data_IF_093600951842
#
_entry.id   IF_093600951842
#
_cell.length_a   1.000
_cell.length_b   1.000
_cell.length_c   1.000
_cell.angle_alpha   90.00
_cell.angle_beta   90.00
_cell.angle_gamma   90.00
#
_symmetry.space_group_name_H-M   'P 1'
#
loop_
_entity.id
_entity.type
_entity.pdbx_description
1 polymer ?
#
# COMPACT_ATOMS: atom_id res chain seq x y z
N UNK A 1 -1.46 16.09 38.34
CA UNK A 1 -0.11 15.30 37.62
C UNK A 1 -0.76 14.27 36.79
N UNK A 2 -0.70 14.31 35.78
CA UNK A 2 -0.70 13.14 34.52
C UNK A 2 0.41 12.45 34.41
N UNK A 3 0.29 11.14 34.33
CA UNK A 3 1.67 10.77 34.60
C UNK A 3 2.07 10.27 33.04
N UNK A 4 3.18 10.06 32.78
CA UNK A 4 4.19 10.28 31.76
C UNK A 4 4.44 9.19 30.66
N UNK A 5 4.08 9.45 29.08
CA UNK A 5 3.90 8.78 27.89
C UNK A 5 5.42 7.85 28.37
N UNK A 6 5.08 6.49 27.97
CA UNK A 6 6.54 6.05 27.63
C UNK A 6 7.01 6.22 26.04
N UNK A 7 8.65 6.51 26.36
CA UNK A 7 9.53 6.74 25.37
C UNK A 7 9.53 6.04 24.20
N UNK A 8 9.96 6.86 22.57
CA UNK A 8 10.27 6.43 21.70
C UNK A 8 11.92 5.38 21.81
N UNK A 9 11.57 4.35 21.08
CA UNK A 9 12.69 2.98 20.87
C UNK A 9 13.32 3.25 19.91
N UNK A 10 14.17 4.03 19.26
CA UNK A 10 15.32 3.50 18.39
C UNK A 10 15.25 2.21 17.56
N UNK A 11 14.61 1.97 16.47
CA UNK A 11 15.35 1.15 15.62
C UNK A 11 16.59 1.65 15.12
N UNK A 12 17.58 0.62 14.89
CA UNK A 12 18.15 0.18 14.21
C UNK A 12 18.57 -0.77 12.81
N UNK A 13 19.02 0.66 12.10
CA UNK A 13 19.06 0.00 10.55
C UNK A 13 20.39 -0.33 10.32
N UNK A 14 20.05 -1.85 9.96
CA UNK A 14 21.69 -2.92 9.82
C UNK A 14 21.19 -3.39 8.11
N UNK A 15 22.03 -2.96 7.57
CA UNK A 15 21.80 -3.63 6.23
C UNK A 15 23.02 -4.99 6.08
N UNK A 16 22.34 -5.92 5.33
CA UNK A 16 23.37 -6.70 5.07
C UNK A 16 22.97 -7.91 4.30
N UNK A 17 23.35 -7.85 2.98
CA UNK A 17 22.88 -8.75 2.36
C UNK A 17 22.93 -10.51 1.90
N UNK A 18 22.24 -10.79 1.57
CA UNK A 18 22.43 -12.41 0.99
C UNK A 18 21.56 -12.79 -0.53
N UNK A 19 22.05 -12.75 -1.24
CA UNK A 19 21.74 -13.87 -2.15
C UNK A 19 20.66 -14.51 -2.73
N UNK A 20 20.12 -14.80 -3.79
CA UNK A 20 19.07 -15.74 -4.02
C UNK A 20 19.94 -17.20 -3.97
N UNK A 21 19.18 -18.49 -4.17
CA UNK A 21 18.33 -19.25 -5.06
C UNK A 21 17.55 -20.44 -4.71
N UNK A 22 16.27 -20.40 -5.25
CA UNK A 22 16.22 -21.76 -5.45
C UNK A 22 14.27 -21.75 -5.41
N UNK A 23 13.23 -21.38 -6.23
CA UNK A 23 12.19 -21.94 -6.46
C UNK A 23 11.65 -23.79 -5.85
N UNK A 24 10.82 -24.47 -5.51
CA UNK A 24 10.87 -25.32 -5.94
C UNK A 24 9.05 -25.34 -5.31
N UNK A 25 8.38 -26.30 -6.40
CA UNK A 25 6.94 -26.14 -6.07
C UNK A 25 6.52 -26.22 -5.13
N UNK A 26 5.22 -26.01 -4.90
CA UNK A 26 4.21 -25.88 -3.99
C UNK A 26 3.86 -27.25 -4.52
N UNK A 27 3.64 -28.14 -4.13
CA UNK A 27 2.46 -29.46 -4.62
C UNK A 27 2.13 -29.74 -3.25
N UNK A 28 0.85 -29.41 -3.32
CA UNK A 28 -0.11 -30.00 -1.91
C UNK A 28 -0.24 -31.15 -0.93
N UNK A 29 1.14 -31.28 -0.51
CA UNK A 29 0.99 -32.50 0.48
C UNK A 29 -0.26 -32.48 1.63
N UNK A 30 -1.16 -33.21 1.66
CA UNK A 30 -2.08 -33.39 2.18
C UNK A 30 -1.75 -34.04 3.58
N UNK A 31 -2.85 -33.29 4.71
CA UNK A 31 -2.07 -33.47 6.39
C UNK A 31 -2.02 -34.48 6.76
N UNK A 32 -2.44 -35.78 6.37
CA UNK A 32 -3.01 -37.08 6.77
C UNK A 32 -1.30 -37.65 6.52
N UNK A 33 -0.30 -37.31 5.50
CA UNK A 33 1.07 -38.19 5.20
C UNK A 33 2.01 -37.81 5.90
N UNK A 34 1.80 -36.25 6.94
CA UNK A 34 2.99 -35.89 7.72
C UNK A 34 3.06 -36.89 9.09
N UNK A 35 1.40 -37.55 9.16
CA UNK A 35 1.69 -38.26 10.97
C UNK A 35 1.89 -39.24 10.50
N UNK A 36 2.28 -39.75 9.70
CA UNK A 36 2.94 -41.72 9.66
C UNK A 36 4.31 -41.40 9.43
N UNK A 37 5.38 -40.21 8.89
CA UNK A 37 6.89 -40.49 9.07
C UNK A 37 7.52 -40.03 10.36
N UNK A 38 6.95 -39.63 11.08
CA UNK A 38 6.99 -39.15 13.09
C UNK A 38 6.99 -40.46 13.74
N UNK A 39 6.95 -41.89 13.13
CA UNK A 39 6.85 -42.88 14.42
C UNK A 39 8.12 -43.96 13.80
N UNK A 40 9.86 -43.84 13.17
CA UNK A 40 10.28 -44.60 13.36
C UNK A 40 11.73 -44.12 12.67
N UNK A 41 12.03 -43.28 13.78
CA UNK A 41 13.70 -43.19 14.51
C UNK A 41 14.01 -43.96 15.76
N UNK A 42 14.14 -44.82 15.80
CA UNK A 42 14.58 -45.34 17.29
C UNK A 42 15.92 -44.93 17.06
N UNK A 43 16.34 -43.94 17.98
CA UNK A 43 17.85 -43.86 18.46
C UNK A 43 18.34 -44.59 19.80
N UNK A 44 18.97 -45.59 19.05
CA UNK A 44 19.22 -46.54 19.89
C UNK A 44 20.98 -46.10 20.49
N UNK A 45 20.76 -44.98 21.48
CA UNK A 45 22.15 -44.13 21.90
C UNK A 45 21.79 -43.89 23.00
N UNK A 46 22.22 -44.61 24.31
CA UNK A 46 22.54 -44.49 25.29
C UNK A 46 23.37 -43.75 25.93
N UNK A 47 22.94 -42.19 25.89
CA UNK A 47 23.69 -40.74 27.25
C UNK A 47 22.03 -40.51 27.44
N UNK A 48 22.25 -40.94 29.17
CA UNK A 48 20.60 -40.97 29.74
C UNK A 48 20.75 -39.22 29.67
N UNK A 49 20.53 -38.20 29.00
CA UNK A 49 20.50 -37.01 28.94
C UNK A 49 19.39 -36.34 29.56
N UNK A 50 19.50 -36.53 31.24
CA UNK A 50 18.29 -36.28 31.90
C UNK A 50 17.84 -35.29 31.67
N UNK A 51 16.57 -35.28 31.17
CA UNK A 51 15.54 -33.81 30.86
C UNK A 51 15.41 -33.59 31.90
N UNK A 52 15.77 -32.76 32.85
CA UNK A 52 15.53 -32.10 34.22
C UNK A 52 14.44 -31.54 34.34
N UNK A 53 13.80 -31.66 34.75
CA UNK A 53 12.13 -31.29 34.51
C UNK A 53 12.38 -29.69 34.93
N UNK A 54 12.38 -28.78 33.99
CA UNK A 54 12.23 -27.21 34.53
C UNK A 54 11.57 -27.31 36.11
N UNK A 55 12.04 -26.57 36.43
CA UNK A 55 11.79 -26.12 37.91
C UNK A 55 10.40 -25.31 37.95
N UNK A 56 9.70 -26.20 38.18
CA UNK A 56 7.54 -26.17 38.10
C UNK A 56 7.28 -24.61 37.98
N UNK A 57 7.89 -23.65 38.60
CA UNK A 57 8.10 -22.32 38.90
C UNK A 57 8.14 -22.10 37.23
N UNK A 58 9.52 -21.98 36.68
CA UNK A 58 9.90 -21.67 35.55
C UNK A 58 8.91 -22.20 34.18
N UNK A 59 8.65 -23.52 34.49
CA UNK A 59 8.03 -23.98 33.51
C UNK A 59 6.24 -23.13 33.84
N UNK A 60 5.78 -23.06 35.10
CA UNK A 60 4.63 -21.90 34.88
C UNK A 60 5.00 -20.50 34.50
N UNK A 61 5.69 -19.77 34.61
CA UNK A 61 6.08 -19.18 34.39
C UNK A 61 6.02 -18.57 32.77
N UNK A 62 7.07 -19.60 32.02
CA UNK A 62 6.56 -19.50 30.57
C UNK A 62 5.35 -20.23 29.15
N UNK A 63 4.29 -20.76 30.62
CA UNK A 63 2.99 -20.82 30.10
C UNK A 63 2.40 -19.64 30.08
N UNK A 64 2.42 -18.72 30.87
CA UNK A 64 1.77 -17.02 30.98
C UNK A 64 2.54 -16.53 30.04
N UNK A 65 3.83 -16.52 30.07
CA UNK A 65 4.14 -15.61 28.86
C UNK A 65 3.85 -15.87 27.32
N UNK A 66 3.55 -17.28 27.00
CA UNK A 66 3.09 -17.96 25.97
C UNK A 66 1.63 -17.26 25.78
N UNK A 67 0.83 -17.18 26.92
CA UNK A 67 -0.79 -16.93 26.79
C UNK A 67 -0.63 -15.38 26.61
N UNK A 68 0.09 -14.57 27.06
CA UNK A 68 0.15 -13.40 27.12
C UNK A 68 0.87 -13.05 25.37
N UNK A 69 1.67 -13.49 24.98
CA UNK A 69 2.33 -13.36 23.41
C UNK A 69 1.14 -13.81 22.35
N UNK A 70 0.48 -15.26 22.85
CA UNK A 70 -0.51 -14.96 21.67
C UNK A 70 -1.80 -14.39 21.71
N UNK A 71 -2.03 -13.74 23.16
CA UNK A 71 -3.10 -12.75 22.91
C UNK A 71 -2.77 -11.39 22.50
N UNK A 72 -1.52 -10.93 22.39
CA UNK A 72 -0.91 -9.86 22.01
C UNK A 72 -0.87 -10.01 20.48
N UNK A 73 -0.20 -11.54 19.96
CA UNK A 73 -0.74 -11.83 18.40
C UNK A 73 -1.53 -11.56 18.05
N UNK A 74 -2.76 -12.44 19.09
CA UNK A 74 -4.22 -12.31 18.06
C UNK A 74 -4.69 -10.95 18.16
N UNK A 75 -4.25 -9.93 18.58
CA UNK A 75 -4.76 -8.22 18.91
C UNK A 75 -4.18 -7.98 17.66
N UNK A 76 -2.90 -7.90 17.76
CA UNK A 76 -2.02 -7.18 16.69
C UNK A 76 -2.73 -7.74 15.01
N UNK A 77 -3.03 -9.14 14.68
CA UNK A 77 -3.50 -9.74 14.06
C UNK A 77 -5.04 -9.03 13.43
N UNK A 78 -5.86 -9.17 14.72
CA UNK A 78 -6.91 -8.21 14.45
C UNK A 78 -6.74 -6.63 14.20
N UNK A 79 -5.75 -5.89 14.61
CA UNK A 79 -5.26 -4.43 13.91
C UNK A 79 -5.10 -4.25 12.86
N UNK A 80 -3.98 -5.12 12.41
CA UNK A 80 -3.37 -5.50 10.96
C UNK A 80 -4.73 -5.88 10.27
N UNK A 81 -5.33 -6.63 9.99
CA UNK A 81 -6.69 -7.12 9.24
C UNK A 81 -7.59 -5.90 9.32
N UNK A 82 -7.94 -5.17 10.12
CA UNK A 82 -9.12 -3.84 10.16
C UNK A 82 -8.65 -2.90 9.29
N UNK A 83 -6.98 -2.39 9.56
CA UNK A 83 -6.45 -1.61 9.32
C UNK A 83 -6.14 -1.74 7.50
N UNK A 84 -5.99 -3.08 7.11
CA UNK A 84 -5.58 -3.48 5.72
C UNK A 84 -7.04 -3.25 4.80
N UNK A 85 -8.19 -3.71 5.74
CA UNK A 85 -9.82 -3.54 4.99
C UNK A 85 -10.54 -2.01 4.58
N UNK A 86 -9.65 -1.11 6.05
CA UNK A 86 -9.89 0.33 5.96
C UNK A 86 -9.07 1.28 4.93
N UNK A 87 -7.86 0.64 4.54
CA UNK A 87 -7.22 0.85 3.36
C UNK A 87 -7.68 0.63 1.94
N UNK A 88 -7.87 -0.88 1.60
CA UNK A 88 -8.59 -1.16 0.76
C UNK A 88 -10.03 -0.62 0.28
N UNK A 89 -11.05 0.01 1.40
CA UNK A 89 -12.12 0.72 1.09
C UNK A 89 -11.73 1.93 0.41
N UNK A 90 -10.94 2.67 1.44
CA UNK A 90 -10.14 3.97 0.66
C UNK A 90 -9.73 4.18 -0.27
N UNK A 91 -9.02 2.42 -1.05
CA UNK A 91 -8.64 2.96 -2.64
C UNK A 91 -9.43 3.01 -3.36
N UNK A 92 -10.27 1.77 -2.88
CA UNK A 92 -11.64 1.81 -3.91
C UNK A 92 -12.56 3.16 -3.97
N UNK A 93 -12.78 3.38 -2.88
CA UNK A 93 -13.11 4.85 -2.96
C UNK A 93 -12.62 5.49 -4.16
N UNK A 94 -11.25 5.78 -3.85
CA UNK A 94 -10.35 6.85 -4.60
C UNK A 94 -10.42 6.50 -6.38
N UNK A 95 -10.40 5.06 -6.51
CA UNK A 95 -10.39 4.47 -7.85
C UNK A 95 -11.70 4.92 -8.25
N UNK A 96 -12.77 5.46 -7.81
CA UNK A 96 -14.10 5.30 -8.31
C UNK A 96 -14.05 7.10 -9.09
N UNK A 97 -13.44 8.03 -8.29
CA UNK A 97 -12.86 9.60 -8.68
C UNK A 97 -11.96 9.98 -9.44
N UNK A 98 -10.25 9.21 -9.14
CA UNK A 98 -9.32 9.42 -9.74
C UNK A 98 -9.01 8.33 -10.36
N UNK A 99 -7.89 9.15 -11.28
CA UNK A 99 -7.19 7.81 -12.13
C UNK A 99 -5.98 7.49 -11.97
N UNK A 100 -5.55 6.62 -12.07
CA UNK A 100 -4.52 5.60 -11.78
C UNK A 100 -3.58 6.73 -11.30
N UNK A 101 -3.40 7.43 -12.29
CA UNK A 101 -1.39 8.40 -12.25
C UNK A 101 -2.38 9.64 -10.73
N UNK A 102 -3.40 10.09 -10.66
CA UNK A 102 -4.12 10.85 -10.10
C UNK A 102 -3.83 10.29 -8.55
N UNK A 103 -3.98 8.90 -8.46
CA UNK A 103 -3.87 8.02 -7.22
C UNK A 103 -2.42 8.11 -7.05
N UNK A 104 -1.70 7.55 -7.60
CA UNK A 104 -0.54 8.06 -7.36
C UNK A 104 0.59 9.23 -7.41
N UNK A 105 -0.14 10.30 -7.81
CA UNK A 105 0.84 11.89 -7.46
C UNK A 105 -0.32 12.19 -6.07
N UNK A 106 -0.94 11.62 -5.68
CA UNK A 106 -1.69 11.73 -4.31
C UNK A 106 -0.72 10.81 -3.04
N UNK A 107 -0.58 9.93 -3.55
CA UNK A 107 0.96 9.12 -2.52
C UNK A 107 2.26 9.81 -2.38
N UNK A 108 2.93 10.99 -3.18
CA UNK A 108 3.50 11.25 -3.11
C UNK A 108 3.48 12.79 -2.17
N UNK A 109 4.84 13.26 -1.66
CA UNK A 109 5.02 14.25 -1.46
C UNK A 109 4.82 15.66 -2.33
N UNK A 110 5.58 15.47 -3.62
CA UNK A 110 5.31 16.31 -4.79
C UNK A 110 4.50 15.72 -5.91
N UNK A 111 3.92 16.62 -6.55
CA UNK A 111 3.54 16.64 -8.27
C UNK A 111 4.33 16.40 -9.02
N UNK A 112 5.85 17.20 -8.89
CA UNK A 112 6.56 17.45 -9.52
C UNK A 112 6.95 16.48 -10.55
N UNK A 113 7.14 16.34 -11.62
CA UNK A 113 7.78 15.69 -12.70
C UNK A 113 6.50 14.40 -12.66
N UNK A 114 5.53 14.55 -12.06
CA UNK A 114 4.69 13.70 -12.32
C UNK A 114 4.20 13.70 -14.12
N UNK A 115 4.01 12.24 -14.34
CA UNK A 115 3.56 12.04 -15.87
C UNK A 115 2.52 11.75 -15.94
N UNK A 116 1.09 12.61 -16.42
CA UNK A 116 -0.40 12.50 -16.13
C UNK A 116 -0.69 11.62 -17.69
N UNK A 117 -1.49 10.72 -17.70
CA UNK A 117 -2.45 10.29 -18.21
C UNK A 117 -3.12 10.88 -19.41
N UNK A 118 -3.27 10.50 -20.93
CA UNK A 118 -3.83 11.08 -21.60
C UNK A 118 -5.67 11.55 -21.10
N UNK A 119 -5.82 10.45 -20.39
CA UNK A 119 -7.01 10.70 -20.10
C UNK A 119 -7.18 11.75 -18.63
N UNK A 120 -6.87 11.77 -17.64
CA UNK A 120 -6.31 12.39 -16.87
C UNK A 120 -6.10 14.45 -17.17
N UNK A 121 -5.30 14.16 -18.16
CA UNK A 121 -5.22 15.43 -19.22
C UNK A 121 -6.46 15.83 -19.84
N UNK A 122 -7.25 15.25 -20.73
CA UNK A 122 -8.50 15.37 -21.31
C UNK A 122 -9.53 15.91 -20.21
N UNK A 123 -10.00 15.63 -19.11
CA UNK A 123 -10.66 15.86 -17.93
C UNK A 123 -10.09 16.82 -17.52
N UNK A 124 -8.94 17.46 -17.36
CA UNK A 124 -8.14 18.47 -16.98
C UNK A 124 -8.68 19.74 -17.79
N UNK A 125 -8.58 19.15 -19.25
CA UNK A 125 -8.96 20.12 -20.08
C UNK A 125 -10.55 20.75 -20.26
N UNK A 126 -11.28 19.39 -19.87
CA UNK A 126 -12.72 19.73 -20.08
C UNK A 126 -12.63 20.89 -18.51
N UNK A 127 -12.54 20.18 -17.30
CA UNK A 127 -12.80 21.35 -16.00
C UNK A 127 -12.29 22.42 -15.91
N UNK A 128 -10.85 22.86 -17.04
CA UNK A 128 -10.56 23.93 -16.82
C UNK A 128 -11.57 24.80 -18.30
N UNK A 129 -11.87 24.20 -18.94
CA UNK A 129 -12.78 24.86 -20.31
C UNK A 129 -14.14 25.28 -19.21
N UNK A 130 -14.62 24.27 -18.51
CA UNK A 130 -15.87 24.48 -18.09
C UNK A 130 -15.60 25.95 -16.64
N UNK A 131 -15.26 25.55 -15.76
CA UNK A 131 -14.34 26.59 -14.98
C UNK A 131 -13.75 27.64 -15.33
N UNK A 132 -13.08 28.03 -16.15
CA UNK A 132 -11.86 28.47 -16.83
C UNK A 132 -10.57 28.65 -15.68
N UNK A 133 -9.51 29.56 -16.08
CA UNK A 133 -8.17 29.09 -15.30
C UNK A 133 -8.68 29.71 -14.11
N UNK A 134 -8.73 30.57 -13.39
CA UNK A 134 -9.19 31.12 -12.00
C UNK A 134 -9.55 30.24 -11.76
N UNK A 135 -10.95 29.45 -11.95
CA UNK A 135 -11.62 28.68 -11.26
C UNK A 135 -10.92 26.84 -10.50
N UNK A 136 -10.18 26.61 -12.41
CA UNK A 136 -8.89 25.75 -12.29
C UNK A 136 -7.80 25.63 -11.41
N UNK A 137 -7.12 26.17 -11.20
CA UNK A 137 -6.46 27.04 -10.13
C UNK A 137 -6.61 27.05 -8.84
N UNK A 138 -8.32 27.39 -8.71
CA UNK A 138 -8.29 27.62 -6.96
C UNK A 138 -8.50 25.78 -6.74
N UNK A 139 -9.35 25.01 -7.69
CA UNK A 139 -9.23 23.58 -7.38
C UNK A 139 -7.93 23.09 -7.38
N UNK A 140 -7.03 23.43 -8.01
CA UNK A 140 -5.60 23.02 -7.39
C UNK A 140 -5.08 22.96 -6.59
N UNK A 141 -5.41 24.68 -6.03
CA UNK A 141 -5.51 24.56 -4.42
C UNK A 141 -4.99 24.45 -3.51
N UNK A 142 -6.73 23.49 -3.27
CA UNK A 142 -7.43 22.43 -2.34
C UNK A 142 -6.67 21.48 -2.54
N UNK A 143 -5.74 21.33 -3.33
CA UNK A 143 -4.72 19.95 -3.13
C UNK A 143 -4.84 18.77 -4.00
N UNK A 144 -6.21 19.23 -5.11
CA UNK A 144 -6.49 18.13 -6.35
C UNK A 144 -5.36 18.00 -6.74
N UNK A 145 -5.16 16.95 -7.59
CA UNK A 145 -3.79 16.05 -8.14
C UNK A 145 -4.50 16.26 -9.46
N UNK A 146 -4.56 17.56 -9.89
CA UNK A 146 -4.37 18.04 -11.14
C UNK A 146 -2.91 18.56 -11.88
N UNK A 147 -2.86 18.32 -13.32
CA UNK A 147 -1.81 18.49 -14.12
C UNK A 147 -1.61 20.19 -13.81
N UNK A 148 -0.67 21.01 -13.76
CA UNK A 148 -0.07 22.42 -14.14
C UNK A 148 -0.64 23.03 -15.39
N UNK A 149 -1.42 24.43 -15.46
CA UNK A 149 -2.27 25.04 -16.37
C UNK A 149 -0.65 24.91 -17.35
N UNK A 150 0.39 25.23 -17.41
CA UNK A 150 1.58 25.12 -18.10
C UNK A 150 1.20 23.58 -18.70
N UNK A 151 1.45 22.34 -18.23
CA UNK A 151 1.55 21.21 -18.68
C UNK A 151 0.14 20.77 -19.44
N UNK A 152 -1.35 21.48 -19.25
CA UNK A 152 -1.88 21.46 -20.28
C UNK A 152 -1.71 22.15 -21.63
N UNK A 153 -1.39 23.36 -21.56
CA UNK A 153 -0.77 24.09 -22.47
C UNK A 153 -0.20 23.49 -23.20
N UNK A 154 1.07 23.01 -23.06
CA UNK A 154 2.16 22.20 -23.54
C UNK A 154 1.80 20.93 -24.43
N UNK A 155 0.94 20.44 -24.08
CA UNK A 155 -0.30 19.17 -24.41
C UNK A 155 -0.76 19.61 -25.61
N UNK A 156 -1.54 20.49 -25.26
CA UNK A 156 -2.30 21.42 -26.65
C UNK A 156 -1.42 22.11 -27.96
N UNK A 157 -0.51 22.22 -27.40
CA UNK A 157 0.75 22.81 -28.27
C UNK A 157 1.44 21.30 -29.21
N UNK A 158 1.34 20.55 -28.70
CA UNK A 158 1.60 19.31 -28.56
C UNK A 158 0.70 18.94 -30.15
N UNK A 159 -0.36 18.59 -29.61
CA UNK A 159 -1.54 18.46 -30.66
C UNK A 159 -1.72 19.34 -31.64
N UNK A 160 -1.37 20.58 -31.52
CA UNK A 160 -1.63 22.02 -32.90
C UNK A 160 -0.30 21.49 -33.60
N UNK A 161 0.89 21.58 -32.84
CA UNK A 161 2.17 20.73 -33.90
C UNK A 161 1.71 20.04 -34.86
N UNK A 162 0.76 18.71 -34.47
CA UNK A 162 0.89 17.44 -35.39
C UNK A 162 -0.33 17.86 -36.19
N UNK A 163 -1.61 19.06 -35.91
CA UNK A 163 -2.14 19.69 -36.88
C UNK A 163 -2.36 20.87 -36.87
N UNK A 164 -1.70 21.20 -37.90
CA UNK A 164 -2.01 22.38 -38.57
C UNK A 164 -3.88 22.73 -38.77
N UNK A 165 -3.86 23.41 -38.12
CA UNK A 165 -5.73 23.87 -38.68
C UNK A 165 -6.72 23.19 -37.82
N UNK A 166 -6.79 23.56 -36.24
CA UNK A 166 -8.20 22.88 -36.19
C UNK A 166 -8.34 24.14 -35.12
N UNK A 167 -8.87 25.43 -35.13
CA UNK A 167 -9.12 26.51 -34.52
C UNK A 167 -10.52 26.51 -34.58
N UNK A 168 -11.58 25.62 -34.97
CA UNK A 168 -13.19 25.69 -35.18
C UNK A 168 -14.29 24.41 -34.65
N UNK A 169 -13.61 23.42 -34.30
CA UNK A 169 -14.43 22.26 -34.10
C UNK A 169 -14.04 21.95 -33.04
N UNK A 170 -14.93 22.09 -31.61
CA UNK A 170 -15.14 21.02 -30.18
C UNK A 170 -16.10 21.63 -29.52
N UNK A 171 -16.62 23.01 -30.15
CA UNK A 171 -17.24 23.95 -28.83
C UNK A 171 -18.74 23.16 -29.07
N UNK A 172 -19.24 22.31 -29.79
CA UNK A 172 -21.12 21.81 -29.93
C UNK A 172 -20.91 20.50 -28.86
N UNK A 173 -19.95 20.29 -27.92
CA UNK A 173 -20.10 19.23 -26.82
C UNK A 173 -19.90 19.74 -25.46
N UNK A 174 -20.03 21.10 -25.20
CA UNK A 174 -19.52 21.41 -24.09
C UNK A 174 -20.61 22.94 -23.37
N UNK A 175 -21.45 22.80 -24.14
CA UNK A 175 -23.15 23.37 -23.27
C UNK A 175 -23.62 22.33 -22.32
N UNK A 176 -23.66 21.90 -21.04
CA UNK A 176 -24.80 21.36 -20.49
C UNK A 176 -25.51 22.77 -20.27
N UNK A 177 -26.79 22.49 -20.76
CA UNK A 177 -28.02 23.69 -20.56
C UNK A 177 -27.86 23.73 -18.81
N UNK A 178 -27.94 24.54 -18.41
CA UNK A 178 -28.35 25.21 -16.65
C UNK A 178 -29.94 25.45 -17.08
#
# INVERSE_FOLDING_TARGET
QPPPDPEDSQFPSGSAAATEVLGTDRVSLNAATLVATASSVIYSGSDATVVTPLAPDVHAQLLRRIHQLEHQNNILKCRASSSKRKCEQLEAGLKRVFNPDQIQALSRQSNRGCKWSKETIKESLQLHFACGATGYDMLRSRSLPLPAARTLRQRIQGYNKRYIFIASFQFEYICIPI
#
